data_IF_607103533965
#
_entry.id   IF_607103533965
#
_cell.length_a   1.000
_cell.length_b   1.000
_cell.length_c   1.000
_cell.angle_alpha   90.00
_cell.angle_beta   90.00
_cell.angle_gamma   90.00
#
_symmetry.space_group_name_H-M   'P 1'
#
loop_
_entity.id
_entity.type
_entity.pdbx_description
1 polymer ?
#
# COMPACT_ATOMS: atom_id res chain seq x y z
N UNK A 1 -28.88 -49.27 46.21
CA UNK A 1 -29.91 -50.00 45.82
C UNK A 1 -30.37 -50.34 44.23
N UNK A 2 -29.48 -50.49 43.25
CA UNK A 2 -30.07 -51.42 42.39
C UNK A 2 -30.68 -51.07 41.26
N UNK A 3 -30.23 -50.96 40.31
CA UNK A 3 -29.50 -51.78 39.07
C UNK A 3 -29.91 -52.11 37.87
N UNK A 4 -29.45 -51.99 36.59
CA UNK A 4 -29.63 -52.14 35.19
C UNK A 4 -29.36 -51.05 34.22
N UNK A 5 -28.35 -51.24 33.43
CA UNK A 5 -27.74 -52.56 32.90
C UNK A 5 -28.76 -52.38 31.06
N UNK A 6 -27.19 -52.35 30.30
CA UNK A 6 -27.48 -52.92 28.92
C UNK A 6 -28.61 -52.34 27.89
N UNK A 7 -27.58 -52.14 26.38
CA UNK A 7 -27.00 -53.16 25.71
C UNK A 7 -26.66 -51.72 24.10
N UNK A 8 -25.60 -51.95 23.88
CA UNK A 8 -25.39 -52.51 21.98
C UNK A 8 -25.48 -51.36 21.01
N UNK A 9 -24.31 -50.99 20.17
CA UNK A 9 -24.34 -50.92 19.04
C UNK A 9 -25.12 -51.69 17.94
N UNK A 10 -24.75 -51.36 16.93
CA UNK A 10 -23.46 -51.43 16.17
C UNK A 10 -23.47 -49.99 14.78
N UNK A 11 -22.25 -50.05 14.23
CA UNK A 11 -21.58 -49.02 13.06
C UNK A 11 -22.58 -50.31 12.16
N UNK A 12 -22.58 -49.47 11.00
CA UNK A 12 -22.25 -50.48 9.33
C UNK A 12 -20.80 -49.97 8.46
N UNK A 13 -20.32 -50.84 8.25
CA UNK A 13 -19.20 -50.72 6.87
C UNK A 13 -19.89 -49.98 5.75
N UNK A 14 -18.72 -50.06 4.91
CA UNK A 14 -19.14 -49.36 3.41
C UNK A 14 -19.86 -51.02 2.80
N UNK A 15 -19.94 -50.26 1.29
CA UNK A 15 -18.85 -51.03 -0.47
C UNK A 15 -18.86 -49.87 -1.03
N UNK A 16 -17.77 -50.30 -1.50
CA UNK A 16 -17.10 -49.30 -2.56
C UNK A 16 -18.15 -49.80 -4.38
N UNK A 17 -18.13 -48.41 -5.28
CA UNK A 17 -18.19 -48.71 -6.00
C UNK A 17 -17.96 -47.70 -6.88
N UNK A 18 -16.96 -47.99 -7.97
CA UNK A 18 -16.38 -47.38 -9.25
C UNK A 18 -17.24 -47.07 -10.12
N UNK A 19 -17.23 -45.77 -10.43
CA UNK A 19 -17.61 -45.02 -11.28
C UNK A 19 -16.60 -44.29 -12.03
N UNK A 20 -15.97 -44.61 -13.16
CA UNK A 20 -15.33 -43.61 -13.85
C UNK A 20 -16.06 -42.64 -14.79
N UNK A 21 -16.33 -41.50 -14.93
CA UNK A 21 -16.62 -40.73 -16.44
C UNK A 21 -16.04 -39.39 -16.22
N UNK A 22 -15.26 -38.96 -16.93
CA UNK A 22 -15.47 -37.99 -17.77
C UNK A 22 -15.15 -36.69 -16.92
N UNK A 23 -14.52 -35.81 -16.98
CA UNK A 23 -13.73 -34.29 -17.38
C UNK A 23 -14.98 -33.11 -17.62
N UNK A 24 -14.99 -32.42 -17.18
CA UNK A 24 -15.73 -30.69 -17.71
C UNK A 24 -15.41 -30.00 -16.84
N UNK A 25 -13.85 -29.62 -16.95
CA UNK A 25 -13.38 -28.20 -16.45
C UNK A 25 -14.10 -26.86 -17.28
N UNK A 26 -15.39 -26.36 -16.10
CA UNK A 26 -15.47 -25.24 -16.75
C UNK A 26 -14.62 -23.91 -15.79
N UNK A 27 -13.52 -23.74 -16.74
CA UNK A 27 -12.90 -22.17 -16.51
C UNK A 27 -13.79 -20.65 -16.44
N UNK A 28 -13.98 -20.14 -15.35
CA UNK A 28 -14.47 -18.93 -15.78
C UNK A 28 -14.23 -18.20 -16.53
N UNK A 29 -15.30 -17.26 -17.25
CA UNK A 29 -15.15 -16.45 -18.81
C UNK A 29 -14.09 -15.55 -18.33
N UNK A 30 -12.97 -15.48 -19.23
CA UNK A 30 -12.05 -14.30 -19.02
C UNK A 30 -12.45 -13.07 -19.07
N UNK A 31 -12.43 -12.02 -18.04
CA UNK A 31 -12.53 -10.66 -18.21
C UNK A 31 -11.52 -9.89 -19.61
N UNK A 32 -12.87 -9.03 -19.91
CA UNK A 32 -12.13 -8.45 -21.21
C UNK A 32 -10.32 -7.89 -21.04
N UNK A 33 -9.72 -8.25 -21.79
CA UNK A 33 -8.21 -7.72 -21.99
C UNK A 33 -8.28 -6.84 -22.31
N UNK A 34 -8.07 -5.45 -21.76
CA UNK A 34 -7.82 -4.47 -22.90
C UNK A 34 -6.84 -4.72 -23.48
N UNK A 35 -6.73 -4.36 -24.62
CA UNK A 35 -5.32 -4.38 -25.56
C UNK A 35 -5.24 -3.55 -25.16
N UNK A 36 -3.37 -4.04 -25.37
CA UNK A 36 -2.47 -2.91 -25.15
C UNK A 36 -2.47 -1.69 -26.59
N UNK A 37 -2.58 -0.40 -25.82
CA UNK A 37 -2.36 0.13 -27.17
C UNK A 37 -0.90 0.05 -28.10
N UNK A 38 -1.52 -0.15 -29.23
CA UNK A 38 -0.38 -0.35 -29.97
C UNK A 38 0.31 0.73 -29.92
N UNK A 39 1.97 -0.25 -29.73
CA UNK A 39 2.87 0.64 -29.65
C UNK A 39 2.95 1.41 -31.16
N UNK A 40 3.13 2.57 -31.21
CA UNK A 40 3.15 3.04 -32.52
C UNK A 40 4.89 2.08 -33.24
N UNK A 41 4.49 2.12 -34.22
CA UNK A 41 5.05 1.50 -34.92
C UNK A 41 6.49 1.62 -35.10
N UNK A 42 7.31 0.96 -34.64
CA UNK A 42 9.03 1.96 -34.32
C UNK A 42 9.50 1.87 -35.92
N UNK A 43 8.94 1.83 -36.95
CA UNK A 43 9.32 2.09 -38.06
C UNK A 43 8.86 3.49 -38.83
N UNK A 44 8.22 4.05 -38.44
CA UNK A 44 7.41 5.60 -38.59
C UNK A 44 8.60 6.56 -38.64
N UNK A 45 9.09 6.59 -37.22
CA UNK A 45 10.60 7.24 -36.83
C UNK A 45 11.80 6.82 -37.19
N UNK A 46 12.09 5.75 -37.62
CA UNK A 46 14.06 4.84 -38.33
C UNK A 46 13.75 5.80 -39.60
N UNK A 47 12.32 5.73 -40.67
CA UNK A 47 12.08 6.29 -41.75
C UNK A 47 12.49 7.61 -41.43
N UNK A 48 12.18 8.62 -41.23
CA UNK A 48 12.13 9.92 -40.24
C UNK A 48 13.57 10.27 -40.17
N UNK A 49 14.49 9.47 -39.83
CA UNK A 49 15.72 9.87 -39.16
C UNK A 49 17.26 8.78 -39.86
N UNK A 50 16.50 8.38 -41.20
CA UNK A 50 16.85 7.49 -42.06
C UNK A 50 18.09 8.07 -42.81
N UNK A 51 18.14 9.39 -43.35
CA UNK A 51 19.25 10.32 -43.80
C UNK A 51 20.09 10.82 -42.89
N UNK A 52 19.65 11.07 -41.68
CA UNK A 52 20.56 11.48 -40.58
C UNK A 52 21.66 10.62 -40.17
N UNK A 53 20.69 9.25 -40.02
CA UNK A 53 21.90 8.26 -39.55
C UNK A 53 22.93 7.74 -40.85
N UNK A 54 22.51 8.46 -42.06
CA UNK A 54 23.36 7.91 -43.35
C UNK A 54 24.83 8.40 -43.03
N UNK A 55 24.68 9.53 -42.50
CA UNK A 55 26.19 10.31 -42.43
C UNK A 55 27.35 9.66 -40.80
N UNK A 56 26.15 8.35 -40.66
CA UNK A 56 27.52 7.88 -39.45
C UNK A 56 27.52 6.49 -39.98
N UNK A 57 29.61 6.75 -39.42
CA UNK A 57 30.46 5.28 -39.75
C UNK A 57 29.65 3.99 -38.99
N UNK A 58 29.38 2.41 -39.81
CA UNK A 58 29.05 2.10 -38.63
C UNK A 58 29.55 1.50 -37.28
N UNK A 59 30.99 1.79 -36.86
CA UNK A 59 31.04 2.00 -35.53
C UNK A 59 30.70 2.92 -34.62
N UNK A 60 30.29 4.69 -35.38
CA UNK A 60 29.54 4.99 -34.46
C UNK A 60 28.21 5.12 -33.92
N UNK A 61 27.45 4.43 -35.30
CA UNK A 61 26.25 3.98 -35.14
C UNK A 61 25.80 2.80 -34.60
N UNK A 62 26.77 1.88 -33.89
CA UNK A 62 26.56 1.00 -32.76
C UNK A 62 27.11 1.34 -31.25
N UNK A 63 28.14 2.51 -31.23
CA UNK A 63 28.15 2.98 -30.36
C UNK A 63 26.58 3.95 -29.41
N UNK A 64 26.20 4.74 -30.48
CA UNK A 64 24.95 5.56 -30.21
C UNK A 64 23.75 4.25 -29.73
N UNK A 65 23.74 3.09 -30.63
CA UNK A 65 22.63 2.05 -30.73
C UNK A 65 22.99 1.75 -29.00
N UNK A 66 24.36 1.36 -28.86
CA UNK A 66 24.48 0.85 -27.31
C UNK A 66 24.37 1.89 -26.37
N UNK A 67 24.68 3.30 -26.02
CA UNK A 67 24.40 3.88 -25.15
C UNK A 67 22.81 4.21 -24.57
N UNK A 68 21.78 3.90 -26.17
CA UNK A 68 20.50 4.01 -25.58
C UNK A 68 19.98 3.03 -25.11
N UNK A 69 20.92 1.55 -25.25
CA UNK A 69 20.26 0.53 -24.49
C UNK A 69 20.25 0.24 -23.32
N UNK A 70 21.99 1.09 -23.02
CA UNK A 70 22.40 1.11 -21.59
C UNK A 70 21.20 1.97 -20.58
N UNK A 71 21.11 3.40 -20.99
CA UNK A 71 20.21 4.39 -21.05
C UNK A 71 18.76 3.62 -20.60
N UNK A 72 17.99 2.74 -21.90
CA UNK A 72 16.88 2.08 -21.27
C UNK A 72 16.75 1.15 -19.83
N UNK A 73 17.81 0.04 -20.21
CA UNK A 73 18.43 -0.65 -18.94
C UNK A 73 18.51 0.19 -17.70
N UNK A 74 19.40 1.32 -17.92
CA UNK A 74 19.05 2.34 -16.24
C UNK A 74 17.63 2.75 -15.61
N UNK A 75 17.10 3.00 -16.67
CA UNK A 75 15.65 3.97 -16.73
C UNK A 75 14.53 2.71 -15.93
N UNK A 76 14.68 1.39 -16.74
CA UNK A 76 13.73 0.36 -16.39
C UNK A 76 14.29 -0.01 -14.87
N UNK A 77 15.79 -0.27 -14.58
CA UNK A 77 15.72 -0.33 -12.95
C UNK A 77 15.82 0.35 -11.95
N UNK A 78 15.92 1.67 -12.11
CA UNK A 78 15.40 2.20 -10.94
C UNK A 78 14.08 3.03 -10.68
N UNK A 79 13.61 3.51 -11.54
CA UNK A 79 12.10 3.78 -11.08
C UNK A 79 10.90 3.00 -10.70
N UNK A 80 11.19 1.84 -11.11
CA UNK A 80 9.77 0.96 -10.87
C UNK A 80 9.97 0.14 -9.01
N UNK A 81 11.73 0.06 -9.10
CA UNK A 81 11.78 -0.70 -7.50
C UNK A 81 11.75 0.29 -6.52
N UNK A 82 12.05 1.50 -6.64
CA UNK A 82 12.13 2.23 -5.28
C UNK A 82 10.86 2.25 -4.86
N UNK A 83 9.63 2.53 -5.87
CA UNK A 83 8.39 2.63 -5.15
C UNK A 83 7.96 0.85 -4.42
N UNK A 84 8.53 0.37 -5.14
CA UNK A 84 8.05 -1.11 -4.44
C UNK A 84 8.85 -1.38 -2.96
N UNK A 85 10.22 -0.57 -2.68
CA UNK A 85 10.83 -0.83 -1.71
C UNK A 85 10.34 0.40 -0.36
N UNK A 86 9.13 1.53 -0.55
CA UNK A 86 8.64 1.44 0.31
C UNK A 86 8.00 0.50 1.20
N UNK A 87 8.34 -0.59 2.05
CA UNK A 87 8.36 -1.40 2.99
C UNK A 87 7.55 -1.06 3.86
N UNK A 88 6.19 -1.40 4.26
CA UNK A 88 4.98 -1.05 5.08
C UNK A 88 5.42 -0.68 6.53
N UNK A 89 6.29 0.37 6.61
CA UNK A 89 6.70 0.31 7.50
C UNK A 89 5.14 0.44 9.14
N UNK A 90 5.62 -0.34 10.36
CA UNK A 90 4.85 -0.61 11.27
C UNK A 90 4.08 0.34 11.91
N UNK A 91 3.04 0.91 12.32
CA UNK A 91 2.92 2.30 13.01
C UNK A 91 3.98 2.66 14.09
N UNK A 92 4.48 3.60 13.91
CA UNK A 92 5.38 3.97 14.37
C UNK A 92 5.48 5.77 14.95
N UNK A 93 5.93 6.36 15.80
CA UNK A 93 6.23 7.66 16.28
C UNK A 93 7.57 7.85 15.62
N UNK A 94 7.23 9.73 14.54
CA UNK A 94 7.94 10.36 13.95
C UNK A 94 8.40 11.32 14.75
N UNK A 95 8.93 12.12 14.47
CA UNK A 95 9.78 13.33 14.67
C UNK A 95 10.09 13.98 13.52
N UNK A 96 9.88 15.60 13.79
CA UNK A 96 10.53 16.37 12.98
C UNK A 96 10.04 17.99 13.30
N UNK A 97 11.19 18.60 14.06
CA UNK A 97 11.64 19.91 13.61
C UNK A 97 10.99 20.80 13.10
N UNK A 98 10.05 21.58 13.11
CA UNK A 98 8.99 22.45 12.52
C UNK A 98 8.75 23.81 13.73
N UNK A 99 8.86 25.31 12.84
CA UNK A 99 8.30 26.27 13.34
C UNK A 99 6.69 26.27 13.88
N UNK A 100 7.05 26.97 14.91
CA UNK A 100 5.30 27.14 15.01
C UNK A 100 4.57 27.98 14.27
N UNK A 101 4.71 28.81 13.38
CA UNK A 101 3.93 29.17 12.44
C UNK A 101 3.60 28.26 11.07
N UNK A 102 4.66 26.91 10.70
CA UNK A 102 4.78 25.70 10.10
C UNK A 102 3.56 25.36 10.54
N UNK A 103 3.15 25.29 12.01
CA UNK A 103 2.03 24.48 12.21
C UNK A 103 0.29 24.40 11.82
N UNK A 104 0.86 25.97 11.13
CA UNK A 104 -1.09 26.55 10.47
C UNK A 104 -1.96 26.67 11.61
N UNK A 105 -1.38 26.89 13.19
CA UNK A 105 -2.34 27.49 13.91
C UNK A 105 -3.09 28.32 13.87
N UNK A 106 -2.39 29.51 13.35
CA UNK A 106 -2.78 30.97 13.38
C UNK A 106 -2.05 31.66 14.45
N UNK A 107 -0.75 30.97 14.64
CA UNK A 107 0.11 31.41 15.46
C UNK A 107 1.56 32.25 14.61
N UNK A 108 1.60 33.50 14.29
CA UNK A 108 3.02 34.17 13.78
C UNK A 108 4.35 34.01 15.10
N UNK A 109 4.82 33.20 15.17
CA UNK A 109 6.04 32.69 16.28
C UNK A 109 7.30 31.83 15.26
N UNK A 110 8.66 32.09 15.68
CA UNK A 110 9.39 31.73 14.96
C UNK A 110 10.36 30.58 15.66
N UNK A 111 9.69 30.56 17.17
CA UNK A 111 10.27 29.52 18.26
C UNK A 111 9.90 28.49 17.57
N UNK A 112 10.56 27.04 17.72
CA UNK A 112 11.45 26.18 16.71
C UNK A 112 10.86 24.50 18.01
N UNK A 113 9.56 23.69 17.35
CA UNK A 113 9.36 22.65 18.71
C UNK A 113 9.19 21.18 17.40
N UNK A 114 9.93 20.83 18.63
CA UNK A 114 10.24 19.35 18.28
C UNK A 114 8.57 18.79 18.03
N UNK A 115 8.35 18.65 16.82
CA UNK A 115 6.80 18.32 16.82
C UNK A 115 6.96 16.17 16.04
N UNK A 116 6.56 15.61 17.11
CA UNK A 116 6.03 14.36 16.64
C UNK A 116 4.59 13.56 16.04
N UNK A 117 4.76 12.83 15.43
CA UNK A 117 3.27 12.61 14.89
C UNK A 117 3.76 10.88 14.71
N UNK A 118 2.00 9.96 14.39
CA UNK A 118 1.93 9.07 13.75
C UNK A 118 1.74 8.72 12.61
N UNK A 119 2.96 7.72 12.34
CA UNK A 119 2.31 7.30 10.94
C UNK A 119 3.13 5.78 10.59
N UNK A 120 2.35 5.24 9.40
CA UNK A 120 2.84 3.31 9.56
C UNK A 120 1.27 2.71 8.99
N UNK A 121 1.79 1.48 8.53
CA UNK A 121 0.43 0.55 8.94
C UNK A 121 0.19 -0.56 10.06
N UNK A 122 -1.37 -0.69 10.16
CA UNK A 122 -1.41 -1.05 11.21
C UNK A 122 -2.08 -2.89 10.96
N UNK A 123 -1.21 -3.57 9.70
CA UNK A 123 -1.32 -4.63 9.48
C UNK A 123 -1.33 -5.81 10.23
N UNK A 124 -0.82 -5.76 11.62
CA UNK A 124 -0.74 -7.10 12.68
C UNK A 124 -1.97 -6.85 13.37
N UNK A 125 -2.38 -5.83 13.60
CA UNK A 125 -3.52 -5.29 14.65
C UNK A 125 -4.85 -4.86 14.21
N UNK A 126 -4.93 -6.55 13.24
CA UNK A 126 -6.54 -6.48 12.58
C UNK A 126 -7.55 -7.37 13.47
N UNK A 127 -8.81 -6.62 13.93
CA UNK A 127 -9.50 -7.26 14.87
C UNK A 127 -10.83 -8.20 13.98
N UNK A 128 -11.22 -9.08 14.08
CA UNK A 128 -12.31 -9.72 13.78
C UNK A 128 -13.55 -8.98 12.82
N UNK A 129 -14.00 -7.64 13.43
CA UNK A 129 -14.37 -6.40 12.80
C UNK A 129 -14.19 -6.18 11.35
N UNK A 130 -12.58 -5.75 11.31
CA UNK A 130 -12.04 -5.31 10.57
C UNK A 130 -12.07 -6.55 8.89
N UNK A 131 -11.93 -7.83 9.33
CA UNK A 131 -12.37 -9.04 8.73
C UNK A 131 -13.28 -8.99 7.94
N UNK A 132 -14.47 -9.18 8.99
CA UNK A 132 -15.93 -8.94 8.55
C UNK A 132 -16.02 -7.89 7.63
N UNK A 133 -15.52 -6.61 7.35
CA UNK A 133 -16.12 -5.08 7.12
C UNK A 133 -14.90 -5.35 5.74
N UNK A 134 -13.67 -5.68 5.49
CA UNK A 134 -13.38 -6.40 4.02
C UNK A 134 -14.06 -7.23 3.73
N UNK A 135 -14.68 -8.08 3.81
CA UNK A 135 -15.40 -9.03 3.38
C UNK A 135 -16.73 -8.41 2.65
N UNK A 136 -17.52 -7.78 3.88
CA UNK A 136 -18.55 -7.01 3.20
C UNK A 136 -18.43 -6.21 2.13
N UNK A 137 -17.43 -5.45 1.88
CA UNK A 137 -16.88 -4.49 1.02
C UNK A 137 -16.82 -5.44 -0.12
N UNK A 138 -15.90 -6.21 -0.32
CA UNK A 138 -15.61 -7.26 -1.23
C UNK A 138 -16.58 -7.88 -2.04
N UNK A 139 -17.68 -8.11 -1.12
CA UNK A 139 -19.18 -8.79 -1.77
C UNK A 139 -20.31 -7.44 -2.40
N UNK A 140 -18.97 -6.46 -1.95
CA UNK A 140 -20.58 -4.93 -2.29
C UNK A 140 -21.40 -4.81 -1.84
N UNK A 141 -21.68 -5.65 -0.29
CA UNK A 141 -23.08 -5.25 0.39
C UNK A 141 -22.79 -4.03 1.27
N UNK A 142 -21.46 -3.03 0.89
CA UNK A 142 -21.57 -1.68 1.46
C UNK A 142 -20.96 -0.98 0.12
N UNK A 143 -21.55 -0.28 -0.15
CA UNK A 143 -21.26 0.12 -1.61
C UNK A 143 -20.85 1.36 -1.70
N UNK A 144 -21.56 2.51 -0.81
CA UNK A 144 -21.30 4.27 -1.22
C UNK A 144 -21.03 4.58 0.31
N UNK A 145 -20.05 3.87 0.98
CA UNK A 145 -19.69 4.59 2.20
C UNK A 145 -17.75 4.26 1.90
N UNK A 146 -17.38 5.22 1.82
CA UNK A 146 -15.45 4.75 1.87
C UNK A 146 -15.17 4.31 2.81
N UNK A 147 -15.32 3.59 3.69
CA UNK A 147 -15.11 2.82 5.09
C UNK A 147 -13.29 2.02 4.53
N UNK A 148 -13.02 2.59 5.63
CA UNK A 148 -11.54 1.81 5.80
C UNK A 148 -11.86 0.55 6.29
N UNK A 149 -11.38 -0.62 6.09
CA UNK A 149 -11.43 -1.70 6.69
C UNK A 149 -10.14 -2.14 7.63
N UNK A 150 -9.71 -1.14 7.75
CA UNK A 150 -7.74 -1.19 8.34
C UNK A 150 -8.43 -0.25 9.33
N UNK A 151 -8.02 -0.67 10.38
CA UNK A 151 -7.58 0.40 12.02
C UNK A 151 -6.16 1.42 11.29
N UNK A 152 -6.38 2.54 11.87
CA UNK A 152 -5.33 3.67 11.40
C UNK A 152 -3.85 3.87 12.55
N UNK A 153 -3.36 4.25 12.17
CA UNK A 153 -1.89 5.03 12.87
C UNK A 153 -2.95 6.00 13.56
N UNK A 154 -2.90 6.08 14.73
CA UNK A 154 -3.29 7.39 15.66
C UNK A 154 -2.57 7.55 16.88
N UNK A 155 -2.48 8.99 17.43
CA UNK A 155 -1.85 8.94 19.13
C UNK A 155 -2.58 8.34 19.84
N UNK A 156 -2.17 7.38 20.66
CA UNK A 156 -2.67 7.32 22.14
C UNK A 156 -2.61 8.30 23.15
N UNK A 157 -1.62 8.75 23.12
CA UNK A 157 -1.21 9.24 24.54
C UNK A 157 -0.34 10.75 23.53
N UNK A 158 -0.77 12.08 24.52
CA UNK A 158 0.26 13.47 23.60
C UNK A 158 1.51 13.69 24.67
N UNK A 159 2.39 14.64 24.00
CA UNK A 159 3.42 14.79 25.08
C UNK A 159 2.48 16.10 25.98
N UNK A 160 3.56 16.94 26.55
CA UNK A 160 3.75 17.86 27.28
C UNK A 160 2.91 18.81 26.61
N UNK A 161 2.15 19.98 27.20
CA UNK A 161 2.25 21.45 26.89
C UNK A 161 3.28 22.04 26.10
N UNK A 162 2.82 22.69 24.80
CA UNK A 162 4.06 23.29 24.27
C UNK A 162 3.65 25.12 25.04
N UNK A 163 4.26 25.28 24.97
CA UNK A 163 4.24 27.29 25.66
C UNK A 163 5.60 28.27 24.85
N UNK A 164 5.00 28.95 24.00
CA UNK A 164 6.02 29.65 23.13
C UNK A 164 5.60 31.49 23.08
N UNK A 165 6.57 32.09 22.58
CA UNK A 165 5.75 33.63 22.28
C UNK A 165 5.55 33.85 20.68
N UNK A 166 5.08 34.73 21.07
CA UNK A 166 4.36 35.24 19.92
C UNK A 166 5.09 36.47 19.33
N UNK A 167 5.12 37.20 18.19
CA UNK A 167 5.92 38.16 17.35
C UNK A 167 5.63 39.49 18.16
N UNK A 168 4.79 39.59 18.83
CA UNK A 168 4.58 40.70 20.16
C UNK A 168 4.58 40.23 21.46
N UNK A 169 5.52 39.36 21.65
CA UNK A 169 5.75 38.86 23.07
C UNK A 169 5.06 38.35 24.03
N UNK A 170 3.86 37.74 23.40
CA UNK A 170 2.74 37.05 24.58
C UNK A 170 2.75 35.82 24.36
N UNK A 171 2.67 35.41 25.27
CA UNK A 171 3.09 33.46 25.60
C UNK A 171 1.66 32.99 25.61
N UNK A 172 1.88 31.96 24.50
CA UNK A 172 0.54 31.05 24.51
C UNK A 172 0.83 29.61 24.42
N UNK A 173 0.08 29.17 25.25
CA UNK A 173 -0.02 27.48 25.83
C UNK A 173 -1.00 26.81 24.40
N UNK A 174 -0.58 25.53 23.69
CA UNK A 174 -1.12 25.11 23.14
C UNK A 174 -1.20 23.20 23.62
N UNK A 175 -2.00 22.56 23.80
CA UNK A 175 -2.33 21.19 24.46
C UNK A 175 -2.50 20.33 23.47
N UNK A 176 -2.01 19.01 23.51
CA UNK A 176 -2.39 17.92 22.54
C UNK A 176 -1.83 17.82 21.02
N UNK A 177 -0.27 18.90 20.85
CA UNK A 177 -0.07 19.09 20.01
C UNK A 177 1.22 18.04 19.48
N UNK A 178 1.75 17.61 20.11
CA UNK A 178 2.90 16.66 19.58
C UNK A 178 2.04 14.73 20.38
N UNK A 179 2.32 14.31 19.80
CA UNK A 179 1.59 12.53 19.92
C UNK A 179 3.19 12.03 20.47
N UNK A 180 2.93 11.52 21.94
CA UNK A 180 3.83 10.74 22.82
C UNK A 180 4.20 9.25 22.34
N UNK A 181 2.91 8.81 21.97
CA UNK A 181 2.56 7.34 21.75
C UNK A 181 1.87 6.82 21.02
N UNK A 182 2.04 5.71 19.97
CA UNK A 182 1.26 5.66 18.33
C UNK A 182 0.52 4.14 18.90
N UNK A 183 -0.56 4.20 18.18
CA UNK A 183 -0.90 2.73 18.38
C UNK A 183 -2.20 2.32 17.30
N UNK A 184 -2.91 1.05 16.58
CA UNK A 184 -3.57 1.13 15.36
C UNK A 184 -5.36 1.56 16.31
N UNK A 185 -6.07 2.02 15.94
CA UNK A 185 -7.29 1.99 16.41
C UNK A 185 -8.39 2.04 15.19
#
# INVERSE_FOLDING_TARGET
>A
MLNGSRKYSPVPSSPASRASSSSSSSSPPAAPRRSPRALDRPGSLLSQYGALLESYTEGELRRLLGALVERRRGAKAGGRAKRARARHKPCALQQLEVSVSELGLGYESDETVLFRYCSGTCDGALRSYDLSLRSMRSSRRIRKEKVRARPCCRPLAYDDDVSFLDTYNRYYTVNELSAKECGCV
#
